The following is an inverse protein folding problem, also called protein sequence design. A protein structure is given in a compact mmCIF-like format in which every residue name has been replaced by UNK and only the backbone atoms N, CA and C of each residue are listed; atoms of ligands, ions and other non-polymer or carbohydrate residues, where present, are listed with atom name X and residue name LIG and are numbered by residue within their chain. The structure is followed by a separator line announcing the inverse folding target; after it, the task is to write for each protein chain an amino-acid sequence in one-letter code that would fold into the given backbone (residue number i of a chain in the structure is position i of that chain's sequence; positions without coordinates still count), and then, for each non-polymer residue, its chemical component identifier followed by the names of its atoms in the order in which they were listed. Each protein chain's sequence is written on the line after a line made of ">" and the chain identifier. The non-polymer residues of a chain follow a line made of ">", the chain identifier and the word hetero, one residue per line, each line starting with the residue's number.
data_IF_750626042224
#
_entry.id   IF_750626042224
#
_cell.length_a   1.000
_cell.length_b   1.000
_cell.length_c   1.000
_cell.angle_alpha   90.00
_cell.angle_beta   90.00
_cell.angle_gamma   90.00
#
_symmetry.space_group_name_H-M   'P 1'
#
loop_
_entity.id
_entity.type
_entity.pdbx_description
1 polymer ?
#
# COMPACT_ATOMS: atom_id res chain seq x y z
N UNK A 1 45.51 -43.10 -38.46
CA UNK A 1 44.56 -41.75 -37.62
C UNK A 1 43.77 -42.46 -36.48
N UNK A 2 42.86 -43.78 -36.90
CA UNK A 2 41.69 -43.98 -36.31
C UNK A 2 42.72 -45.31 -35.25
N UNK A 3 43.68 -45.94 -35.27
CA UNK A 3 44.54 -46.48 -34.11
C UNK A 3 45.15 -45.70 -33.03
N UNK A 4 45.10 -44.26 -33.85
CA UNK A 4 46.26 -43.20 -32.62
C UNK A 4 44.59 -42.45 -31.31
N UNK A 5 43.47 -42.78 -31.82
CA UNK A 5 42.23 -42.55 -31.33
C UNK A 5 41.54 -43.56 -30.14
N UNK A 6 42.02 -44.44 -30.77
CA UNK A 6 41.76 -45.85 -30.14
C UNK A 6 42.63 -45.62 -28.72
N UNK A 7 43.70 -45.64 -29.50
CA UNK A 7 44.92 -45.60 -28.16
C UNK A 7 44.63 -44.32 -27.07
N UNK A 8 44.27 -43.33 -27.64
CA UNK A 8 43.80 -42.32 -26.57
C UNK A 8 42.74 -42.38 -26.03
N UNK A 9 41.45 -43.21 -26.51
CA UNK A 9 40.70 -43.05 -25.67
C UNK A 9 40.81 -43.90 -25.16
N UNK A 10 41.50 -45.74 -25.13
CA UNK A 10 42.06 -46.55 -24.19
C UNK A 10 42.61 -45.86 -23.16
N UNK A 11 43.72 -44.32 -23.09
CA UNK A 11 44.42 -44.16 -22.20
C UNK A 11 43.86 -43.11 -21.41
N UNK A 12 42.53 -42.81 -22.00
CA UNK A 12 41.91 -41.48 -21.22
C UNK A 12 41.18 -42.76 -20.25
N UNK A 13 40.36 -43.87 -20.60
CA UNK A 13 39.78 -44.76 -19.77
C UNK A 13 40.90 -45.15 -18.98
N UNK A 14 41.66 -45.52 -19.14
CA UNK A 14 42.74 -46.13 -17.96
C UNK A 14 43.05 -45.04 -16.88
N UNK A 15 42.49 -43.21 -17.35
CA UNK A 15 43.33 -42.71 -16.37
C UNK A 15 42.02 -41.40 -15.74
N UNK A 16 41.21 -42.44 -16.26
CA UNK A 16 39.46 -42.12 -15.85
C UNK A 16 39.54 -43.06 -14.27
N UNK A 17 40.19 -44.29 -14.46
CA UNK A 17 39.48 -45.69 -13.93
C UNK A 17 40.71 -44.97 -12.82
N UNK A 18 41.51 -44.78 -12.77
CA UNK A 18 42.89 -44.24 -11.74
C UNK A 18 42.27 -43.08 -10.97
N UNK A 19 41.48 -42.32 -11.75
CA UNK A 19 41.17 -40.98 -10.90
C UNK A 19 39.63 -41.69 -10.09
N UNK A 20 39.18 -42.20 -10.52
CA UNK A 20 37.68 -43.03 -9.74
C UNK A 20 38.16 -43.31 -8.83
N UNK A 21 39.09 -44.47 -8.71
CA UNK A 21 40.13 -44.79 -7.71
C UNK A 21 40.44 -44.19 -6.92
N UNK A 22 41.36 -42.95 -7.42
CA UNK A 22 41.86 -42.26 -6.14
C UNK A 22 41.25 -40.93 -5.73
N UNK A 23 40.11 -41.29 -6.22
CA UNK A 23 38.58 -40.48 -5.52
C UNK A 23 37.89 -41.03 -4.86
N UNK A 24 37.46 -42.48 -5.12
CA UNK A 24 36.87 -43.11 -4.00
C UNK A 24 37.76 -43.63 -3.11
N UNK A 25 39.05 -43.91 -2.66
CA UNK A 25 40.30 -44.00 -1.61
C UNK A 25 40.55 -42.77 -0.77
N UNK A 26 40.23 -41.75 -1.53
CA UNK A 26 39.68 -40.29 -0.82
C UNK A 26 38.81 -40.10 -0.02
N UNK A 27 37.63 -40.76 -0.56
CA UNK A 27 36.08 -40.78 0.05
C UNK A 27 36.25 -41.28 1.24
N UNK A 28 37.02 -42.89 1.00
CA UNK A 28 36.71 -43.87 2.43
C UNK A 28 37.81 -43.09 2.93
N UNK A 29 38.76 -42.75 2.87
CA UNK A 29 40.00 -42.26 3.80
C UNK A 29 39.19 -40.79 4.51
N UNK A 30 38.55 -39.94 3.94
CA UNK A 30 38.31 -38.51 4.50
C UNK A 30 36.37 -38.94 4.83
N UNK A 31 35.70 -39.94 4.65
CA UNK A 31 34.24 -39.71 5.56
C UNK A 31 33.99 -39.67 6.32
N UNK A 32 34.87 -39.17 7.54
CA UNK A 32 34.61 -38.95 8.81
C UNK A 32 34.20 -37.39 8.44
N UNK A 33 34.50 -36.71 7.56
CA UNK A 33 34.54 -34.97 7.16
C UNK A 33 33.32 -34.47 6.62
N UNK A 34 32.85 -35.85 5.95
CA UNK A 34 31.26 -35.37 5.10
C UNK A 34 30.57 -35.55 6.35
N UNK A 35 29.94 -34.33 6.66
CA UNK A 35 29.23 -33.81 7.69
C UNK A 35 27.71 -34.01 6.53
N UNK A 36 26.83 -35.27 7.10
CA UNK A 36 25.41 -35.35 6.67
C UNK A 36 24.40 -34.49 7.05
N UNK A 37 24.24 -33.46 6.25
CA UNK A 37 23.00 -32.42 6.83
C UNK A 37 21.73 -33.60 6.43
N UNK A 38 20.96 -34.01 7.16
CA UNK A 38 20.10 -34.93 6.47
C UNK A 38 19.18 -33.14 5.99
N UNK A 39 18.59 -34.21 4.71
CA UNK A 39 17.70 -33.28 4.56
C UNK A 39 16.58 -32.53 5.01
N UNK A 40 16.29 -31.34 5.56
CA UNK A 40 15.61 -30.39 5.99
C UNK A 40 14.30 -31.63 6.19
N UNK A 41 13.95 -32.28 7.57
CA UNK A 41 12.95 -33.09 7.57
C UNK A 41 11.97 -31.44 7.83
N UNK A 42 11.15 -31.31 6.81
CA UNK A 42 10.08 -30.74 6.94
C UNK A 42 9.30 -31.18 7.21
N UNK A 43 9.13 -31.17 9.10
CA UNK A 43 8.10 -31.62 9.69
C UNK A 43 6.95 -30.77 9.23
N UNK A 44 5.68 -31.40 8.49
CA UNK A 44 4.35 -31.10 8.09
C UNK A 44 4.21 -29.73 9.85
N UNK A 45 4.13 -28.75 9.82
CA UNK A 45 3.77 -27.85 10.45
C UNK A 45 2.54 -28.26 11.45
N UNK A 46 2.60 -28.79 12.56
CA UNK A 46 1.29 -29.11 13.52
C UNK A 46 0.89 -28.18 13.44
N UNK A 47 -0.42 -28.52 12.83
CA UNK A 47 -1.69 -27.60 12.92
C UNK A 47 -1.66 -27.22 14.58
N UNK A 48 -0.89 -26.58 14.87
CA UNK A 48 -1.41 -25.81 16.58
C UNK A 48 -2.14 -24.60 15.45
N UNK A 49 -3.41 -24.27 16.22
CA UNK A 49 -4.20 -23.33 16.25
C UNK A 49 -2.98 -21.90 16.00
N UNK A 50 -3.92 -20.91 15.85
CA UNK A 50 -3.35 -19.55 16.25
C UNK A 50 -3.34 -18.98 17.66
N UNK A 51 -2.96 -19.45 18.32
CA UNK A 51 -2.98 -19.31 19.48
C UNK A 51 -2.70 -17.86 21.16
N UNK A 52 -2.36 -17.39 19.68
CA UNK A 52 -2.30 -15.82 20.35
C UNK A 52 -2.22 -14.25 19.02
N UNK A 53 -2.23 -13.37 19.20
CA UNK A 53 -2.37 -12.14 18.57
C UNK A 53 -1.28 -11.67 18.43
N UNK A 54 -0.04 -12.51 18.62
CA UNK A 54 1.30 -11.70 18.79
C UNK A 54 2.00 -12.71 17.34
N UNK A 55 1.44 -13.66 17.19
CA UNK A 55 1.63 -14.38 16.05
C UNK A 55 1.50 -13.99 14.67
N UNK A 56 -0.10 -13.44 14.82
CA UNK A 56 -0.31 -12.81 13.54
C UNK A 56 -0.33 -11.36 13.24
N UNK A 57 -0.10 -11.02 11.98
CA UNK A 57 -0.16 -9.57 11.54
C UNK A 57 -1.69 -8.94 11.61
N UNK A 58 -2.55 -9.34 11.24
CA UNK A 58 -4.19 -9.39 11.47
C UNK A 58 -4.49 -9.90 13.17
N UNK A 59 -4.88 -8.78 13.63
CA UNK A 59 -5.96 -8.96 14.82
C UNK A 59 -6.76 -10.14 14.67
N UNK A 60 -7.41 -10.90 16.05
CA UNK A 60 -8.39 -11.60 15.91
C UNK A 60 -9.44 -10.84 16.17
N UNK A 61 -9.73 -9.32 17.08
CA UNK A 61 -10.46 -8.67 16.98
C UNK A 61 -11.29 -8.59 15.95
N UNK A 62 -10.23 -7.92 14.98
CA UNK A 62 -10.70 -7.20 13.73
C UNK A 62 -11.53 -8.62 12.94
N UNK A 63 -10.80 -9.81 12.82
CA UNK A 63 -11.58 -11.10 12.31
C UNK A 63 -12.69 -11.15 12.67
N UNK A 64 -12.88 -11.22 14.72
CA UNK A 64 -14.60 -11.56 15.29
C UNK A 64 -15.15 -10.96 14.45
N UNK A 65 -14.95 -9.39 14.43
CA UNK A 65 -16.09 -8.42 13.43
C UNK A 65 -16.85 -9.03 12.31
N UNK A 66 -16.35 -9.44 11.59
CA UNK A 66 -16.31 -9.75 10.26
C UNK A 66 -17.51 -11.24 10.55
N UNK A 67 -18.16 -11.61 11.74
CA UNK A 67 -18.88 -12.52 11.78
C UNK A 67 -20.35 -11.68 12.13
N UNK A 68 -20.22 -10.30 12.23
CA UNK A 68 -21.47 -9.15 12.60
C UNK A 68 -22.01 -8.79 11.52
N UNK A 69 -20.99 -8.74 9.95
CA UNK A 69 -21.99 -8.46 8.93
C UNK A 69 -23.23 -8.55 8.68
N UNK A 70 -23.46 -7.57 7.88
CA UNK A 70 -25.50 -7.91 7.46
C UNK A 70 -25.57 -7.42 6.37
N UNK A 71 -25.08 -6.99 5.49
CA UNK A 71 -25.69 -5.96 4.44
C UNK A 71 -24.63 -5.97 3.27
N UNK A 72 -23.28 -5.83 3.48
CA UNK A 72 -22.33 -6.11 2.53
C UNK A 72 -22.81 -7.40 1.45
N UNK A 73 -22.29 -7.23 0.25
CA UNK A 73 -22.82 -8.53 -0.46
C UNK A 73 -21.47 -9.69 0.13
N UNK A 74 -20.28 -9.53 0.24
CA UNK A 74 -19.14 -10.60 0.48
C UNK A 74 -19.39 -11.08 2.21
N UNK A 75 -20.30 -10.31 2.66
CA UNK A 75 -20.18 -10.82 4.18
C UNK A 75 -20.68 -12.46 4.62
N UNK A 76 -21.07 -13.42 3.43
CA UNK A 76 -21.12 -14.83 3.64
C UNK A 76 -19.21 -15.43 3.16
N UNK A 77 -18.37 -14.64 2.53
CA UNK A 77 -17.42 -14.98 2.42
C UNK A 77 -16.19 -14.81 3.90
N UNK A 78 -16.42 -13.30 4.47
CA UNK A 78 -16.06 -12.72 5.28
C UNK A 78 -16.06 -13.38 6.95
N UNK A 79 -17.35 -13.90 6.70
CA UNK A 79 -17.89 -15.02 7.75
C UNK A 79 -16.78 -16.28 7.89
N UNK A 80 -17.63 -16.87 6.88
CA UNK A 80 -16.51 -18.39 6.60
C UNK A 80 -14.87 -17.86 7.02
N UNK A 81 -14.20 -16.86 6.30
CA UNK A 81 -13.20 -16.40 6.57
C UNK A 81 -12.49 -16.41 8.39
N UNK A 82 -14.15 -15.68 8.95
CA UNK A 82 -13.42 -15.19 10.35
C UNK A 82 -13.61 -16.65 10.88
N UNK A 83 -14.85 -17.97 10.65
CA UNK A 83 -14.92 -18.98 11.20
C UNK A 83 -13.69 -19.72 11.27
N UNK A 84 -13.32 -19.52 9.74
CA UNK A 84 -11.55 -20.53 10.00
C UNK A 84 -10.54 -20.30 10.10
N UNK A 85 -10.59 -19.07 10.68
CA UNK A 85 -9.23 -18.44 10.83
C UNK A 85 -8.17 -18.79 11.59
N UNK A 86 -8.99 -18.97 12.88
CA UNK A 86 -7.91 -19.22 14.13
C UNK A 86 -7.73 -21.10 14.14
N UNK A 87 -8.45 -21.86 13.16
CA UNK A 87 -7.82 -23.07 12.62
C UNK A 87 -6.78 -23.44 11.51
N UNK A 88 -6.39 -22.07 10.60
CA UNK A 88 -6.06 -22.32 8.96
C UNK A 88 -4.28 -21.97 9.67
N UNK A 89 -3.54 -23.14 9.00
CA UNK A 89 -2.25 -23.44 9.10
C UNK A 89 -1.27 -22.37 8.42
N UNK A 90 -1.68 -21.52 7.44
CA UNK A 90 -1.89 -20.84 6.26
C UNK A 90 -1.00 -19.23 7.13
N UNK A 91 -0.10 -18.68 6.67
CA UNK A 91 0.09 -17.58 6.93
C UNK A 91 -1.14 -16.37 6.60
N UNK A 92 -0.52 -15.38 7.01
CA UNK A 92 -1.79 -13.79 7.37
C UNK A 92 -1.60 -13.68 5.42
N UNK A 93 -0.34 -13.53 4.87
CA UNK A 93 -0.58 -13.53 3.46
C UNK A 93 -0.89 -14.41 2.45
N UNK A 94 -0.70 -15.51 2.90
CA UNK A 94 -1.62 -16.51 2.11
C UNK A 94 -2.90 -16.73 2.09
N UNK A 95 -3.72 -16.26 3.31
CA UNK A 95 -5.28 -15.95 3.88
C UNK A 95 -5.92 -14.93 2.85
N UNK A 96 -4.63 -13.85 3.26
CA UNK A 96 -5.46 -12.73 2.85
C UNK A 96 -5.65 -12.75 1.26
N UNK A 97 -4.10 -13.40 0.32
CA UNK A 97 -4.17 -13.52 -1.06
C UNK A 97 -5.35 -14.46 -1.67
N UNK A 98 -5.58 -15.38 -0.95
CA UNK A 98 -6.39 -16.59 -1.15
C UNK A 98 -8.21 -15.95 -0.87
N UNK A 99 -8.30 -14.78 -0.08
CA UNK A 99 -9.41 -14.35 0.19
C UNK A 99 -9.77 -13.31 -0.79
N UNK A 100 -9.00 -12.30 -1.34
CA UNK A 100 -8.84 -11.58 -2.23
C UNK A 100 -8.80 -11.96 -3.26
N UNK A 101 -8.41 -12.77 -4.31
CA UNK A 101 -8.39 -13.40 -5.04
C UNK A 101 -9.92 -13.94 -5.39
N UNK A 102 -10.62 -14.46 -4.37
CA UNK A 102 -11.76 -15.02 -4.36
C UNK A 102 -12.48 -14.09 -4.36
N UNK A 103 -12.68 -13.15 -3.80
CA UNK A 103 -13.52 -11.70 -3.98
C UNK A 103 -13.59 -10.99 -5.19
N UNK A 104 -12.45 -11.07 -5.74
CA UNK A 104 -12.15 -9.90 -7.26
C UNK A 104 -13.25 -10.85 -8.16
N UNK A 105 -12.40 -12.26 -8.02
CA UNK A 105 -13.08 -12.96 -9.58
C UNK A 105 -14.86 -13.32 -9.42
N UNK A 106 -15.69 -13.16 -8.06
CA UNK A 106 -16.31 -13.65 -7.35
C UNK A 106 -17.58 -12.50 -7.72
N UNK A 107 -17.24 -11.07 -7.35
CA UNK A 107 -17.89 -9.80 -7.24
C UNK A 107 -17.32 -8.83 -7.96
N UNK A 108 -16.19 -9.08 -8.89
CA UNK A 108 -15.49 -7.60 -9.44
C UNK A 108 -15.28 -8.36 -11.20
N UNK A 109 -15.36 -9.42 -11.26
CA UNK A 109 -15.36 -10.31 -12.78
C UNK A 109 -13.85 -9.85 -12.84
N UNK A 110 -13.02 -10.03 -12.05
CA UNK A 110 -11.31 -9.20 -12.12
C UNK A 110 -10.80 -10.16 -11.94
N UNK A 111 -9.53 -11.06 -12.40
CA UNK A 111 -8.57 -11.41 -11.93
C UNK A 111 -7.56 -10.53 -11.34
N UNK A 112 -7.16 -11.14 -9.82
CA UNK A 112 -6.44 -10.57 -8.93
C UNK A 112 -5.00 -10.54 -9.93
N UNK A 113 -4.08 -9.60 -9.83
CA UNK A 113 -2.36 -10.20 -10.23
C UNK A 113 -1.59 -10.92 -9.50
N UNK A 114 -1.09 -12.50 -10.19
CA UNK A 114 -0.01 -12.64 -9.37
C UNK A 114 0.80 -12.59 -9.12
N UNK A 115 1.53 -10.94 -10.06
CA UNK A 115 2.47 -10.28 -9.94
C UNK A 115 3.74 -10.27 -8.80
N UNK A 116 2.41 -10.04 -7.72
CA UNK A 116 3.15 -10.02 -6.06
C UNK A 116 3.62 -11.65 -5.54
N UNK A 117 3.29 -12.94 -5.95
CA UNK A 117 3.28 -13.85 -5.76
C UNK A 117 5.04 -14.60 -6.91
N UNK A 118 4.27 -14.14 -7.94
CA UNK A 118 5.76 -14.25 -9.13
C UNK A 118 7.23 -13.56 -8.42
N UNK A 119 6.98 -12.30 -7.78
CA UNK A 119 8.19 -11.24 -7.65
C UNK A 119 8.85 -11.83 -5.96
N UNK A 120 7.50 -12.57 -5.46
CA UNK A 120 8.10 -13.21 -4.19
C UNK A 120 9.94 -13.30 -3.68
N UNK A 121 10.11 -14.30 -4.37
CA UNK A 121 11.12 -14.61 -4.50
C UNK A 121 12.64 -13.53 -4.52
N UNK A 122 12.26 -12.49 -5.28
CA UNK A 122 13.10 -11.15 -5.17
C UNK A 122 12.41 -10.84 -3.70
N UNK A 123 11.43 -10.34 -3.47
CA UNK A 123 10.85 -9.47 -2.36
C UNK A 123 10.34 -9.89 -1.09
N UNK A 124 11.18 -11.22 -1.26
CA UNK A 124 11.35 -11.96 0.16
C UNK A 124 11.95 -11.99 1.70
N UNK A 125 13.89 -11.12 0.68
CA UNK A 125 14.15 -10.59 1.74
C UNK A 125 14.16 -9.06 2.29
N UNK A 126 12.56 -8.61 1.60
CA UNK A 126 12.00 -7.43 2.76
C UNK A 126 11.16 -7.53 3.84
N UNK A 127 11.43 -8.14 4.81
CA UNK A 127 10.23 -8.75 5.37
C UNK A 127 8.80 -7.09 5.50
N UNK A 128 8.99 -6.42 5.62
CA UNK A 128 8.13 -5.02 5.01
C UNK A 128 7.19 -5.38 4.09
N UNK A 129 7.50 -6.61 2.75
CA UNK A 129 6.64 -6.23 1.47
C UNK A 129 5.46 -6.96 1.96
N UNK A 130 5.44 -7.96 2.53
CA UNK A 130 4.50 -9.36 2.83
C UNK A 130 3.59 -8.16 3.71
N UNK A 131 3.76 -7.42 4.62
CA UNK A 131 3.02 -6.46 5.34
C UNK A 131 2.54 -5.82 4.81
N UNK A 132 2.89 -4.76 3.92
CA UNK A 132 2.24 -4.03 2.90
C UNK A 132 0.77 -4.84 2.34
N UNK A 133 0.84 -6.29 1.96
CA UNK A 133 -0.17 -7.11 1.01
C UNK A 133 -0.87 -7.07 2.47
N UNK A 134 -1.02 -7.67 3.21
CA UNK A 134 -1.39 -7.58 4.96
C UNK A 134 -2.21 -6.72 5.43
N UNK A 135 -1.74 -5.60 5.39
CA UNK A 135 -2.13 -4.28 5.34
C UNK A 135 -3.37 -4.29 4.55
N UNK A 136 -3.23 -3.79 3.35
CA UNK A 136 -4.44 -3.40 2.80
C UNK A 136 -5.61 -4.47 2.85
N UNK A 137 -5.24 -5.32 3.26
CA UNK A 137 -6.26 -6.41 3.46
C UNK A 137 -6.78 -6.52 5.26
N UNK A 138 -6.42 -6.21 5.87
CA UNK A 138 -6.80 -5.44 7.33
C UNK A 138 -7.48 -3.73 6.80
N UNK A 139 -6.96 -2.84 5.98
CA UNK A 139 -8.01 -2.11 5.69
C UNK A 139 -8.89 -2.39 5.47
N UNK A 140 -9.38 -2.97 3.90
CA UNK A 140 -10.57 -3.54 3.72
C UNK A 140 -11.02 -4.27 4.39
N UNK A 141 -10.75 -5.30 5.66
CA UNK A 141 -12.09 -5.74 6.48
C UNK A 141 -12.62 -4.64 7.80
N UNK A 142 -11.47 -4.02 8.18
CA UNK A 142 -12.30 -2.41 8.70
C UNK A 142 -12.91 -1.72 8.05
N UNK A 143 -12.99 -1.17 6.57
CA UNK A 143 -13.72 -0.33 6.24
C UNK A 143 -14.95 -1.07 5.80
N UNK A 144 -14.98 -2.78 5.28
CA UNK A 144 -15.98 -3.59 5.16
C UNK A 144 -16.92 -3.64 6.46
N UNK A 145 -16.51 -3.60 7.37
CA UNK A 145 -17.64 -3.45 8.54
C UNK A 145 -17.97 -2.26 8.93
N UNK A 146 -17.25 -1.03 9.13
CA UNK A 146 -17.88 0.29 8.75
C UNK A 146 -18.73 0.75 7.69
N UNK A 147 -18.03 0.07 6.57
CA UNK A 147 -19.19 0.17 4.97
C UNK A 147 -20.55 -0.68 5.52
N UNK A 148 -20.78 -1.82 6.46
CA UNK A 148 -21.42 -3.07 6.12
C UNK A 148 -22.73 -1.94 7.47
N UNK A 149 -22.03 -1.26 8.28
CA UNK A 149 -23.03 -0.26 9.26
C UNK A 149 -24.20 0.83 8.81
N UNK A 150 -22.90 1.47 7.63
CA UNK A 150 -24.00 2.78 7.04
C UNK A 150 -24.29 2.51 5.86
N UNK A 151 -24.21 0.95 5.39
CA UNK A 151 -24.55 0.37 4.23
C UNK A 151 -26.23 1.05 4.03
N UNK A 152 -27.50 0.80 4.65
CA UNK A 152 -28.63 1.73 4.34
C UNK A 152 -28.33 2.98 3.73
N UNK A 153 -27.81 3.77 4.51
CA UNK A 153 -27.78 5.24 3.72
C UNK A 153 -26.74 6.02 2.58
N UNK A 154 -25.81 4.85 2.12
CA UNK A 154 -25.01 5.13 1.39
C UNK A 154 -25.47 4.34 0.23
N UNK A 155 -25.58 3.21 0.28
CA UNK A 155 -25.62 1.99 -1.05
C UNK A 155 -26.81 2.57 -2.05
N UNK A 156 -28.09 3.13 -1.99
CA UNK A 156 -28.71 3.34 -2.88
C UNK A 156 -28.47 4.73 -3.70
N UNK A 157 -27.87 5.70 -3.03
CA UNK A 157 -27.22 6.89 -3.46
C UNK A 157 -26.41 6.16 -4.39
N UNK A 158 -25.35 6.23 -3.90
CA UNK A 158 -24.12 5.57 -4.35
C UNK A 158 -24.57 4.83 -5.99
N UNK A 159 -25.16 3.73 -5.73
CA UNK A 159 -25.48 2.55 -6.87
C UNK A 159 -26.64 3.79 -8.14
N UNK A 160 -27.48 4.33 -7.40
CA UNK A 160 -27.83 5.64 -8.46
C UNK A 160 -27.01 5.98 -8.90
N UNK A 161 -26.10 7.07 -8.61
CA UNK A 161 -25.27 7.67 -9.32
C UNK A 161 -24.04 7.16 -10.33
N UNK A 162 -23.24 5.68 -9.76
CA UNK A 162 -22.32 5.42 -10.47
C UNK A 162 -23.11 3.60 -11.02
N UNK A 163 -23.87 3.67 -11.08
CA UNK A 163 -24.33 2.12 -11.38
C UNK A 163 -23.60 0.82 -11.32
N UNK A 164 -22.97 0.76 -9.98
CA UNK A 164 -22.49 -0.17 -8.96
C UNK A 164 -22.54 0.30 -7.45
N UNK A 165 -22.42 -1.27 -7.17
CA UNK A 165 -22.55 -1.32 -5.41
C UNK A 165 -21.38 -1.16 -4.96
N UNK A 166 -21.54 0.03 -4.05
CA UNK A 166 -20.22 0.80 -3.39
C UNK A 166 -19.11 -0.37 -2.83
N UNK A 167 -19.65 -1.51 -2.07
CA UNK A 167 -19.05 -2.37 -1.88
C UNK A 167 -17.76 -3.11 -2.76
N UNK A 168 -18.46 -3.15 -4.25
CA UNK A 168 -17.31 -3.80 -5.37
C UNK A 168 -16.66 -2.29 -5.34
N UNK A 169 -16.89 -0.69 -5.26
CA UNK A 169 -15.86 0.08 -5.31
C UNK A 169 -14.46 0.14 -4.03
N UNK A 170 -15.08 -0.34 -3.28
CA UNK A 170 -14.21 -0.34 -1.62
C UNK A 170 -13.61 -1.18 -2.02
N UNK A 171 -14.33 -2.79 -2.44
CA UNK A 171 -13.21 -3.88 -2.56
C UNK A 171 -11.54 -3.36 -3.14
N UNK A 172 -12.52 -2.93 -4.38
CA UNK A 172 -10.95 -2.70 -5.77
C UNK A 172 -10.35 -1.71 -5.12
N UNK A 173 -10.98 -1.04 -4.23
CA UNK A 173 -9.80 0.38 -3.71
C UNK A 173 -9.20 -0.11 -2.57
N UNK A 174 -9.28 -0.64 -1.28
CA UNK A 174 -8.90 -0.83 -0.39
C UNK A 174 -7.47 -2.29 -0.90
N UNK A 175 -8.24 -3.07 -1.65
CA UNK A 175 -6.77 -4.20 -1.64
C UNK A 175 -5.96 -4.44 -2.92
N UNK A 176 -6.19 -3.05 -3.55
CA UNK A 176 -5.46 -2.53 -4.73
C UNK A 176 -4.20 -1.21 -4.47
N UNK A 177 -4.42 -0.38 -3.04
CA UNK A 177 -4.52 0.80 -2.95
C UNK A 177 -2.80 1.19 -3.01
N UNK A 178 -2.11 -0.07 -2.17
CA UNK A 178 -0.61 -0.46 -1.99
C UNK A 178 0.25 -1.36 -3.09
N UNK A 179 -0.72 -1.51 -4.22
CA UNK A 179 -0.46 -2.47 -5.04
C UNK A 179 0.97 -2.31 -5.50
N UNK A 180 1.48 -0.86 -5.95
CA UNK A 180 2.56 -0.95 -6.89
C UNK A 180 3.78 -0.30 -5.70
N UNK A 181 3.58 0.04 -4.36
CA UNK A 181 4.73 0.07 -3.44
C UNK A 181 5.75 -0.55 -3.79
N UNK A 182 5.96 -1.69 -4.60
CA UNK A 182 7.05 -2.43 -4.84
C UNK A 182 8.20 -1.57 -6.09
N UNK A 183 7.03 -1.33 -6.88
CA UNK A 183 7.66 -0.30 -7.91
C UNK A 183 8.29 1.08 -7.23
N UNK A 184 7.60 1.74 -6.84
CA UNK A 184 7.82 2.83 -5.74
C UNK A 184 9.81 3.31 -5.29
N UNK A 185 9.33 1.73 -4.54
CA UNK A 185 10.79 1.60 -3.68
C UNK A 185 12.02 0.26 -4.77
N UNK A 186 11.73 -0.02 -5.88
CA UNK A 186 12.27 -0.69 -6.75
C UNK A 186 13.97 0.09 -6.98
N UNK A 187 13.96 0.88 -6.97
CA UNK A 187 15.29 1.56 -6.79
C UNK A 187 16.12 1.84 -5.49
N UNK A 188 15.48 1.74 -4.43
CA UNK A 188 16.40 1.52 -3.07
C UNK A 188 16.18 0.28 -2.92
N UNK A 189 15.40 -1.01 -3.52
CA UNK A 189 15.88 -2.35 -3.25
C UNK A 189 16.98 -2.41 -4.23
N UNK A 190 16.96 -2.25 -5.85
CA UNK A 190 17.98 -2.25 -5.98
C UNK A 190 19.35 -2.06 -6.04
N UNK A 191 19.39 -0.60 -4.85
CA UNK A 191 20.78 -0.05 -4.37
C UNK A 191 20.71 -1.17 -3.47
N UNK A 192 19.99 -1.77 -2.56
CA UNK A 192 20.63 -2.52 -1.24
C UNK A 192 20.82 -3.62 -1.69
N UNK A 193 20.12 -4.21 -2.74
CA UNK A 193 20.90 -5.63 -3.37
C UNK A 193 22.21 -5.39 -3.63
N UNK A 194 22.68 -4.23 -3.97
CA UNK A 194 24.02 -3.97 -4.98
C UNK A 194 25.07 -3.99 -3.56
N UNK A 195 24.54 -3.44 -2.76
CA UNK A 195 24.85 -3.34 -1.21
C UNK A 195 25.50 -4.16 -1.05
N UNK A 196 24.45 -5.31 -0.64
CA UNK A 196 24.21 -6.50 0.57
C UNK A 196 25.05 -7.74 -0.36
N UNK A 197 25.09 -7.52 -1.83
CA UNK A 197 25.35 -8.68 -2.34
C UNK A 197 26.85 -8.23 -2.92
N UNK A 198 27.30 -7.25 -3.54
CA UNK A 198 28.52 -6.84 -4.00
C UNK A 198 29.42 -5.55 -3.08
N UNK A 199 28.59 -5.01 -1.81
CA UNK A 199 29.79 -4.36 -1.40
C UNK A 199 29.78 -3.07 -1.40
N UNK A 200 29.20 -2.84 -2.72
CA UNK A 200 29.28 -1.46 -3.34
C UNK A 200 28.89 -0.15 -2.41
N UNK A 201 29.44 0.39 -1.61
CA UNK A 201 29.09 1.44 -0.80
C UNK A 201 29.25 3.30 -1.33
N UNK A 202 29.97 3.10 -2.16
CA UNK A 202 30.54 4.38 -2.96
C UNK A 202 29.61 5.08 -3.79
N UNK A 203 29.43 6.51 -3.88
CA UNK A 203 28.25 7.19 -4.34
C UNK A 203 28.01 7.58 -5.50
N UNK A 204 29.25 6.83 -6.52
CA UNK A 204 29.47 6.81 -7.85
C UNK A 204 28.68 5.64 -8.61
N UNK A 205 29.16 4.65 -7.61
CA UNK A 205 27.54 3.61 -8.58
C UNK A 205 26.16 4.23 -7.70
N UNK A 206 26.47 4.95 -7.00
CA UNK A 206 24.67 5.33 -6.87
C UNK A 206 24.23 6.08 -7.84
N UNK A 207 24.85 6.84 -8.95
CA UNK A 207 24.93 7.66 -10.07
C UNK A 207 24.79 7.12 -10.98
N UNK A 208 25.71 5.76 -11.13
CA UNK A 208 25.83 5.06 -12.25
C UNK A 208 24.76 3.61 -12.65
N UNK A 209 24.24 3.01 -11.46
CA UNK A 209 22.97 2.05 -11.59
C UNK A 209 21.94 2.87 -12.66
N UNK A 210 22.05 2.38 -13.54
CA UNK A 210 20.30 2.39 -14.20
C UNK A 210 19.62 2.17 -13.31
N UNK A 211 18.81 3.42 -13.11
CA UNK A 211 17.87 3.44 -12.15
C UNK A 211 16.28 3.51 -12.63
N UNK A 212 15.48 2.97 -12.69
CA UNK A 212 13.93 2.39 -13.65
C UNK A 212 13.73 3.97 -13.71
N UNK A 213 13.43 3.98 -15.25
CA UNK A 213 13.11 5.62 -15.72
C UNK A 213 11.66 5.05 -16.84
N UNK A 214 10.92 5.24 -15.40
CA UNK A 214 9.40 5.06 -15.83
C UNK A 214 8.78 6.02 -17.10
N UNK A 215 9.37 7.04 -17.31
CA UNK A 215 9.04 7.90 -19.09
C UNK A 215 9.27 6.71 -20.25
N UNK A 216 10.47 6.36 -20.22
CA UNK A 216 10.73 5.58 -21.07
C UNK A 216 10.30 3.92 -21.43
N UNK A 217 9.67 3.58 -19.99
CA UNK A 217 9.25 2.16 -20.02
C UNK A 217 7.85 1.97 -19.94
N UNK A 218 6.66 3.55 -20.19
CA UNK A 218 5.54 3.62 -20.22
C UNK A 218 5.17 4.08 -21.93
N UNK A 219 3.86 3.55 -22.06
CA UNK A 219 3.50 4.43 -23.59
C UNK A 219 3.03 5.57 -22.76
N UNK A 220 3.49 7.00 -23.19
CA UNK A 220 3.44 7.98 -22.73
C UNK A 220 1.70 8.92 -22.50
N UNK A 221 1.81 8.04 -24.39
CA UNK A 221 -0.02 8.59 -24.39
C UNK A 221 -0.88 7.64 -23.46
N UNK A 222 -0.62 6.33 -23.51
CA UNK A 222 -1.69 5.67 -22.64
C UNK A 222 -1.64 5.95 -21.01
N UNK A 223 -0.53 6.65 -20.77
CA UNK A 223 -0.38 6.75 -19.37
C UNK A 223 -1.42 8.42 -19.67
N UNK A 224 -0.87 8.66 -20.39
CA UNK A 224 -1.96 10.38 -19.97
C UNK A 224 -2.99 10.58 -20.13
N UNK A 225 -4.01 9.56 -21.00
CA UNK A 225 -4.96 9.43 -20.85
C UNK A 225 -5.50 9.17 -19.99
N UNK A 226 -4.97 8.80 -19.09
CA UNK A 226 -5.71 7.55 -18.11
C UNK A 226 -5.87 8.49 -16.87
N UNK A 227 -4.62 9.39 -16.57
CA UNK A 227 -4.51 10.90 -15.66
C UNK A 227 -5.49 11.43 -16.32
N UNK A 228 -5.52 11.98 -16.97
CA UNK A 228 -6.50 12.86 -18.02
C UNK A 228 -7.32 12.46 -17.23
N UNK A 229 -8.17 11.09 -17.52
CA UNK A 229 -9.24 10.63 -17.45
C UNK A 229 -9.58 11.04 -15.79
N UNK A 230 -8.52 10.55 -14.55
CA UNK A 230 -8.97 10.51 -13.03
C UNK A 230 -8.94 12.00 -12.77
N UNK A 231 -8.30 13.18 -13.39
CA UNK A 231 -8.06 14.68 -12.57
C UNK A 231 -9.56 14.97 -13.13
N UNK A 232 -10.02 14.41 -14.97
CA UNK A 232 -11.38 15.20 -14.62
C UNK A 232 -12.83 14.30 -14.48
N UNK A 233 -12.45 13.19 -13.31
CA UNK A 233 -13.36 12.64 -12.19
C UNK A 233 -13.04 13.65 -10.83
N UNK A 234 -12.23 13.98 -10.64
CA UNK A 234 -11.63 15.21 -8.99
C UNK A 234 -12.82 16.47 -8.97
N UNK A 235 -12.92 16.98 -10.10
CA UNK A 235 -13.58 18.60 -10.42
C UNK A 235 -14.18 18.75 -11.26
N UNK A 236 -16.07 18.88 -11.00
CA UNK A 236 -16.80 18.81 -12.82
C UNK A 236 -16.53 20.55 -13.10
N UNK A 237 -15.98 21.54 -12.53
CA UNK A 237 -16.06 22.92 -12.72
C UNK A 237 -14.11 23.52 -12.62
N UNK A 238 -13.39 22.73 -13.64
CA UNK A 238 -12.14 23.15 -13.68
C UNK A 238 -12.19 24.32 -14.45
N UNK A 239 -11.66 25.16 -13.65
CA UNK A 239 -10.49 26.36 -14.97
C UNK A 239 -9.86 25.32 -15.99
N UNK A 240 -9.65 25.98 -17.32
CA UNK A 240 -8.59 25.23 -18.52
C UNK A 240 -7.43 25.19 -17.47
N UNK A 241 -6.51 26.50 -16.95
CA UNK A 241 -5.34 26.39 -16.35
C UNK A 241 -5.13 25.48 -14.92
N UNK A 242 -6.47 25.29 -14.29
CA UNK A 242 -6.29 24.67 -13.23
C UNK A 242 -6.31 23.16 -13.67
N UNK A 243 -7.17 22.60 -14.50
CA UNK A 243 -7.10 21.67 -15.35
C UNK A 243 -5.61 21.01 -15.62
N UNK A 244 -4.75 21.68 -16.10
CA UNK A 244 -3.44 21.39 -16.93
C UNK A 244 -2.63 21.28 -15.51
N UNK A 245 -2.89 22.24 -14.66
CA UNK A 245 -1.67 21.92 -13.21
C UNK A 245 -2.36 20.61 -12.59
N UNK A 246 -3.79 19.78 -12.69
CA UNK A 246 -3.94 18.58 -12.14
C UNK A 246 -3.32 17.98 -12.51
N UNK A 247 -3.20 17.65 -13.71
CA UNK A 247 -2.96 16.83 -14.85
C UNK A 247 -1.33 16.66 -14.75
N UNK A 248 -0.67 17.57 -15.04
CA UNK A 248 0.87 17.69 -14.35
C UNK A 248 1.35 17.27 -12.96
N UNK A 249 0.38 17.90 -11.71
CA UNK A 249 0.66 17.08 -10.58
C UNK A 249 0.52 15.81 -10.62
N UNK A 250 -0.45 14.88 -11.33
CA UNK A 250 -0.19 13.56 -11.48
C UNK A 250 0.57 12.78 -12.18
N UNK A 251 1.19 13.77 -13.68
CA UNK A 251 2.05 13.31 -14.27
C UNK A 251 2.87 12.75 -13.60
N UNK A 252 3.12 13.83 -12.88
CA UNK A 252 5.01 14.35 -12.26
C UNK A 252 4.66 13.12 -11.08
N UNK A 253 3.57 12.89 -10.14
CA UNK A 253 3.54 11.96 -9.32
C UNK A 253 3.66 10.55 -9.64
N UNK A 254 3.36 9.68 -10.73
CA UNK A 254 3.20 8.97 -11.31
C UNK A 254 5.09 8.51 -12.01
N UNK A 255 5.59 9.37 -12.72
CA UNK A 255 6.50 9.48 -12.94
C UNK A 255 7.76 9.22 -12.92
N UNK A 256 8.30 10.44 -12.29
CA UNK A 256 9.32 11.37 -11.26
C UNK A 256 9.12 10.33 -9.97
N UNK A 257 7.97 10.68 -9.11
CA UNK A 257 8.06 10.64 -7.65
C UNK A 257 7.83 8.96 -7.60
N UNK A 258 6.87 8.13 -8.90
CA UNK A 258 6.79 7.10 -8.87
C UNK A 258 5.49 6.76 -7.57
N UNK A 259 4.94 7.44 -7.22
CA UNK A 259 3.71 7.50 -5.82
C UNK A 259 3.10 5.90 -6.45
N UNK A 260 3.45 5.53 -5.84
CA UNK A 260 2.23 3.63 -5.33
C UNK A 260 1.10 4.00 -5.33
N UNK A 261 0.28 4.94 -4.87
CA UNK A 261 -1.14 5.38 -5.67
C UNK A 261 -1.67 5.63 -6.56
N UNK A 262 -0.91 6.62 -7.27
CA UNK A 262 -1.20 7.61 -8.81
C UNK A 262 -0.50 5.87 -9.28
N UNK A 263 0.18 5.15 -9.39
CA UNK A 263 0.53 4.11 -9.88
C UNK A 263 -0.55 2.90 -10.41
N UNK A 264 -0.77 2.47 -8.56
CA UNK A 264 -1.63 1.54 -8.93
C UNK A 264 -3.14 1.60 -8.98
N UNK A 265 -3.69 3.23 -9.20
CA UNK A 265 -4.67 3.62 -9.62
C UNK A 265 -4.70 3.55 -11.46
N UNK A 266 -3.83 3.78 -12.38
CA UNK A 266 -3.65 3.53 -13.44
C UNK A 266 -3.45 2.00 -13.48
N UNK A 267 -2.67 1.31 -12.89
CA UNK A 267 -2.51 -0.14 -13.18
C UNK A 267 -4.01 -0.68 -13.16
N UNK A 268 -5.10 -0.50 -12.01
CA UNK A 268 -5.95 -0.94 -11.89
C UNK A 268 -6.98 -0.62 -13.17
N UNK A 269 -6.81 0.56 -13.60
CA UNK A 269 -7.85 1.38 -15.05
C UNK A 269 -7.37 0.33 -15.93
N UNK A 270 -5.96 -0.09 -16.42
CA UNK A 270 -5.12 -0.76 -17.07
C UNK A 270 -6.07 -2.19 -17.11
N UNK A 271 -5.81 -2.86 -16.23
CA UNK A 271 -6.68 -4.00 -15.66
C UNK A 271 -7.96 -4.10 -16.30
N UNK A 272 -8.22 -3.61 -16.14
CA UNK A 272 -9.99 -3.56 -16.74
C UNK A 272 -10.56 -3.17 -17.81
N UNK A 273 -9.39 -2.07 -18.76
CA UNK A 273 -9.57 -2.49 -20.29
C UNK A 273 -8.96 -4.07 -20.70
N UNK A 274 -7.79 -4.20 -20.05
CA UNK A 274 -7.76 -5.61 -21.00
C UNK A 274 -8.31 -6.92 -20.35
N UNK A 275 -9.56 -6.79 -19.04
CA UNK A 275 -10.29 -7.65 -19.14
C UNK A 275 -11.51 -8.03 -20.19
N UNK A 276 -11.46 -8.93 -20.43
CA UNK A 276 -12.82 -9.37 -21.92
C UNK A 276 -14.30 -8.45 -21.00
N UNK A 277 -15.13 -7.21 -21.23
CA UNK A 277 -16.31 -7.22 -21.25
C UNK A 277 -17.49 -7.78 -20.38
N UNK A 278 -17.10 -9.67 -21.33
CA UNK A 278 -18.50 -10.66 -20.72
C UNK A 278 -18.10 -10.78 -19.59
N UNK A 279 -17.06 -10.77 -19.00
CA UNK A 279 -16.68 -11.55 -17.31
C UNK A 279 -16.87 -10.48 -16.46
N UNK A 280 -17.02 -9.22 -16.57
CA UNK A 280 -16.50 -7.83 -15.86
C UNK A 280 -17.84 -7.89 -15.14
N UNK A 281 -18.03 -7.84 -14.03
CA UNK A 281 -19.46 -7.66 -12.47
C UNK A 281 -19.16 -6.07 -12.07
N UNK A 282 -18.27 -5.54 -12.17
CA UNK A 282 -18.22 -3.61 -12.04
C UNK A 282 -17.74 -3.28 -13.13
N UNK A 283 -18.46 -2.22 -13.17
CA UNK A 283 -18.67 -1.01 -14.28
C UNK A 283 -17.22 0.12 -14.34
N UNK A 284 -17.16 0.58 -15.70
CA UNK A 284 -16.10 1.37 -15.49
C UNK A 284 -16.26 2.93 -14.49
N UNK A 285 -17.38 3.19 -13.89
CA UNK A 285 -18.04 4.36 -12.96
C UNK A 285 -17.14 3.83 -11.84
N UNK A 286 -17.86 2.75 -11.34
CA UNK A 286 -16.84 1.85 -10.07
C UNK A 286 -15.90 2.00 -10.35
N UNK A 287 -14.98 1.45 -11.33
CA UNK A 287 -13.69 1.26 -11.09
C UNK A 287 -12.88 2.82 -10.87
N UNK A 288 -13.63 3.42 -11.55
CA UNK A 288 -12.89 5.09 -11.77
C UNK A 288 -13.26 5.32 -9.82
N UNK A 289 -13.85 5.29 -9.50
CA UNK A 289 -14.37 5.50 -8.22
C UNK A 289 -13.21 5.00 -7.45
N UNK A 290 -12.86 3.50 -7.65
CA UNK A 290 -11.74 3.13 -6.70
C UNK A 290 -10.74 3.31 -7.05
N UNK A 291 -10.34 4.01 -8.54
CA UNK A 291 -8.73 4.40 -8.70
C UNK A 291 -8.47 5.59 -8.25
N UNK A 292 -9.52 6.55 -8.11
CA UNK A 292 -9.50 7.96 -7.92
C UNK A 292 -9.26 7.49 -5.94
N UNK A 293 -10.05 6.99 -5.22
CA UNK A 293 -9.44 6.86 -4.02
C UNK A 293 -8.05 6.19 -4.17
N UNK A 294 -7.86 5.28 -4.72
CA UNK A 294 -6.54 4.51 -4.73
C UNK A 294 -5.62 5.88 -5.19
N UNK A 295 -5.88 6.86 -5.85
CA UNK A 295 -4.70 7.58 -7.28
C UNK A 295 -4.78 9.01 -5.08
N UNK A 296 -5.56 9.11 -4.59
CA UNK A 296 -5.65 10.65 -3.73
C UNK A 296 -5.19 9.86 -2.49
N UNK A 297 -5.42 8.98 -2.27
CA UNK A 297 -4.77 8.30 -0.74
C UNK A 297 -3.26 8.84 0.50
N UNK A 298 -2.33 8.67 -0.77
CA UNK A 298 -1.46 8.89 -0.23
C UNK A 298 -1.31 10.57 0.47
N UNK A 299 -0.29 10.40 1.21
CA UNK A 299 -0.12 11.14 2.34
C UNK A 299 0.18 13.02 1.52
N UNK A 300 1.36 12.68 0.97
CA UNK A 300 1.75 14.10 -0.28
C UNK A 300 0.98 14.03 -1.59
N UNK A 301 -0.21 13.36 -1.58
CA UNK A 301 -1.30 13.84 -2.74
C UNK A 301 -2.70 14.39 -1.70
N UNK A 302 -2.83 13.86 -0.82
CA UNK A 302 -4.03 14.21 -0.31
C UNK A 302 -4.08 16.00 0.27
N UNK A 303 -2.80 15.93 0.80
CA UNK A 303 -2.37 17.14 1.65
C UNK A 303 -2.11 18.34 0.35
N UNK A 304 -1.16 17.39 -0.80
CA UNK A 304 -1.58 18.98 -1.88
C UNK A 304 -2.66 19.07 -1.96
N UNK A 305 -3.74 18.21 -2.47
CA UNK A 305 -5.07 18.48 -2.94
C UNK A 305 -5.76 19.62 -2.24
N UNK A 306 -5.56 19.47 -0.30
CA UNK A 306 -6.42 20.02 0.07
C UNK A 306 -5.45 21.80 0.60
N UNK A 307 -4.49 21.97 -0.65
CA UNK A 307 -3.18 22.96 -0.62
C UNK A 307 -2.54 23.34 1.13
N UNK A 308 -1.88 24.30 1.17
CA UNK A 308 -0.80 24.64 2.00
C UNK A 308 -1.13 24.66 3.47
N UNK A 309 -2.58 24.78 3.81
CA UNK A 309 -2.91 24.36 4.53
C UNK A 309 -2.69 22.73 5.74
N UNK A 310 -2.53 21.96 4.73
CA UNK A 310 -2.58 20.56 5.07
C UNK A 310 -1.06 20.03 4.86
N UNK A 311 0.14 20.81 4.32
CA UNK A 311 1.28 20.70 3.63
C UNK A 311 2.14 21.90 4.98
N UNK A 312 1.76 22.78 5.83
CA UNK A 312 2.22 23.15 6.75
C UNK A 312 2.06 23.00 7.98
N UNK A 313 2.76 22.30 8.99
CA UNK A 313 2.77 22.32 10.47
C UNK A 313 4.08 21.49 11.08
N UNK A 314 5.13 22.54 11.78
CA UNK A 314 5.09 21.65 13.27
C UNK A 314 4.30 21.70 14.23
N UNK A 315 4.35 21.14 15.34
CA UNK A 315 3.14 21.39 16.66
C UNK A 315 2.98 22.42 16.81
N UNK A 316 2.14 22.41 17.00
CA UNK A 316 1.74 24.09 17.94
C UNK A 316 1.18 25.15 17.41
N UNK A 317 1.12 25.53 16.04
CA UNK A 317 1.37 26.71 15.44
C UNK A 317 -0.18 26.63 14.10
N UNK A 318 -1.00 27.06 14.10
CA UNK A 318 -1.85 27.53 13.02
C UNK A 318 -1.39 28.84 12.57
N UNK A 319 -0.95 28.61 11.19
CA UNK A 319 -1.20 29.72 10.47
C UNK A 319 -2.36 30.57 10.46
N UNK A 320 -3.03 32.04 10.49
CA UNK A 320 -3.92 32.65 10.47
C UNK A 320 -4.15 31.96 8.97
N UNK A 321 -6.05 32.18 8.68
CA UNK A 321 -6.18 32.11 7.61
C UNK A 321 -5.42 33.43 6.74
N UNK A 322 -5.05 32.94 5.50
CA UNK A 322 -4.41 33.63 4.59
C UNK A 322 -2.49 33.67 4.40
N UNK A 323 -1.97 32.69 4.86
CA UNK A 323 -0.55 31.92 4.71
C UNK A 323 -0.70 31.75 2.98
N UNK A 324 -0.75 32.44 2.10
CA UNK A 324 -0.47 32.72 1.12
C UNK A 324 0.99 31.78 0.48
N UNK A 325 1.66 30.67 -0.38
CA UNK A 325 2.66 29.83 -0.42
C UNK A 325 3.40 30.93 -0.85
N UNK A 326 4.43 31.52 -0.12
CA UNK A 326 5.54 32.66 -0.24
C UNK A 326 6.58 31.72 -0.29
N UNK A 327 7.79 32.19 -0.99
CA UNK A 327 8.75 31.69 -0.88
C UNK A 327 9.86 31.36 0.38
N UNK A 328 8.97 31.78 1.30
CA UNK A 328 9.28 31.05 2.45
C UNK A 328 8.68 29.44 3.52
N UNK A 329 8.42 29.25 2.21
CA UNK A 329 7.78 27.69 2.30
C UNK A 329 8.94 26.97 2.78
N UNK A 330 9.05 26.37 4.15
CA UNK A 330 10.22 25.73 4.61
C UNK A 330 9.65 24.28 5.12
N UNK A 331 9.63 23.23 4.00
CA UNK A 331 9.24 21.93 5.23
C UNK A 331 10.36 21.56 5.68
N UNK A 332 10.29 21.72 7.40
CA UNK A 332 11.50 21.25 7.94
C UNK A 332 11.35 19.77 7.88
N UNK A 333 11.88 19.12 7.72
CA UNK A 333 12.32 17.38 7.35
C UNK A 333 11.78 16.55 8.14
N UNK A 334 10.22 17.02 8.25
CA UNK A 334 9.10 16.31 9.70
C UNK A 334 8.85 14.81 8.97
N UNK A 335 8.91 14.23 8.01
CA UNK A 335 8.52 13.26 7.17
C UNK A 335 9.39 12.57 6.47
N UNK A 336 10.06 11.66 7.30
CA UNK A 336 11.18 10.85 6.40
C UNK A 336 11.86 10.93 5.72
N UNK A 337 13.26 10.79 6.56
CA UNK A 337 14.79 11.00 6.35
C UNK A 337 14.89 10.09 4.81
N UNK A 338 14.48 8.73 4.69
CA UNK A 338 14.55 7.67 3.80
C UNK A 338 13.82 7.76 2.89
N UNK A 339 12.59 8.21 2.53
CA UNK A 339 11.72 8.68 1.83
C UNK A 339 11.80 9.88 1.43
N UNK A 340 13.11 10.45 0.48
CA UNK A 340 13.36 11.28 -0.32
C UNK A 340 12.39 11.38 -1.52
N UNK A 341 11.49 11.59 -1.27
CA UNK A 341 10.66 12.23 -3.02
C UNK A 341 11.68 12.90 -3.80
N UNK A 342 11.62 12.09 -4.70
CA UNK A 342 12.85 13.15 -5.91
C UNK A 342 12.32 14.05 -6.05
N UNK A 343 11.42 14.74 -5.97
CA UNK A 343 10.86 16.24 -5.85
C UNK A 343 11.85 17.33 -5.35
N UNK A 344 12.50 16.60 -4.24
CA UNK A 344 13.98 17.56 -3.61
C UNK A 344 15.18 17.23 -3.93
N UNK A 345 15.68 17.59 -4.76
CA UNK A 345 16.72 17.80 -5.25
C UNK A 345 18.14 17.80 -3.79
N UNK A 346 19.06 17.76 -4.20
CA UNK A 346 19.79 17.15 -2.81
C UNK A 346 20.33 18.80 -2.17
N UNK A 347 20.64 18.70 -0.81
CA UNK A 347 20.51 20.18 -0.16
C UNK A 347 22.37 20.60 -0.52
N UNK A 348 22.07 21.63 -1.28
CA UNK A 348 23.25 22.36 -1.17
C UNK A 348 23.51 24.14 -0.57
N UNK A 349 22.50 24.04 0.38
CA UNK A 349 21.70 25.08 1.32
C UNK A 349 21.20 25.38 2.17
N UNK A 350 20.94 24.24 2.82
CA UNK A 350 20.08 24.35 4.19
C UNK A 350 18.56 25.21 3.70
N UNK A 351 18.41 25.79 2.62
CA UNK A 351 16.77 25.51 2.45
C UNK A 351 15.58 25.16 1.26
N UNK A 352 15.09 24.02 1.54
CA UNK A 352 14.33 23.15 0.49
C UNK A 352 13.43 24.40 0.15
N UNK A 353 12.95 24.71 -1.07
CA UNK A 353 12.15 25.82 -1.44
C UNK A 353 11.11 24.29 -2.35
N UNK A 354 9.74 24.44 -2.51
CA UNK A 354 8.85 24.08 -3.53
C UNK A 354 9.13 24.34 -4.99
N UNK A 355 9.04 23.39 -5.71
CA UNK A 355 8.94 23.54 -7.02
C UNK A 355 7.77 25.04 -7.54
N UNK A 356 7.98 26.02 -8.27
CA UNK A 356 6.99 27.03 -8.82
C UNK A 356 5.53 26.65 -9.26
N UNK A 357 5.83 25.39 -10.00
CA UNK A 357 4.64 24.39 -10.30
C UNK A 357 3.73 24.12 -8.80
N UNK A 358 4.28 23.41 -8.36
CA UNK A 358 3.76 22.70 -6.85
C UNK A 358 3.07 24.03 -6.22
N UNK A 359 3.93 24.94 -6.13
CA UNK A 359 3.64 26.11 -5.11
C UNK A 359 2.21 26.78 -5.69
N UNK A 360 1.90 26.73 -7.29
CA UNK A 360 0.97 27.12 -8.22
C UNK A 360 -0.28 26.03 -7.47
N UNK A 361 -0.19 25.24 -7.92
CA UNK A 361 -0.93 23.71 -7.74
C UNK A 361 -1.75 23.86 -6.04
N UNK A 362 -0.97 23.88 -5.12
CA UNK A 362 -1.28 24.03 -3.64
C UNK A 362 -2.45 25.09 -3.62
N UNK A 363 -2.08 25.71 -4.23
CA UNK A 363 -3.03 27.57 -4.33
C UNK A 363 -4.21 27.32 -4.74
N UNK A 364 -4.60 26.51 -5.82
CA UNK A 364 -5.76 26.23 -5.97
C UNK A 364 -6.58 25.46 -5.42
N UNK A 365 -6.35 24.90 -4.44
CA UNK A 365 -6.76 23.97 -3.08
C UNK A 365 -8.06 23.01 -4.05
N UNK A 366 -7.13 22.10 -5.25
CA UNK A 366 -8.19 21.14 -6.02
C UNK A 366 -9.49 20.70 -5.14
N UNK A 367 -9.17 20.44 -3.77
CA UNK A 367 -10.20 19.70 -3.02
C UNK A 367 -9.96 20.36 -1.55
N UNK A 368 -10.63 21.48 -1.47
CA UNK A 368 -11.13 22.19 -0.23
C UNK A 368 -11.26 21.19 0.96
N UNK A 369 -11.98 20.06 1.32
CA UNK A 369 -12.31 18.98 1.65
C UNK A 369 -12.54 17.80 1.20
N UNK A 370 -12.16 16.22 1.86
CA UNK A 370 -12.81 15.12 1.76
C UNK A 370 -14.02 15.18 2.41
N UNK A 371 -15.07 15.26 1.72
CA UNK A 371 -16.36 15.09 2.56
C UNK A 371 -16.81 13.23 1.79
N UNK A 372 -17.47 13.22 2.90
CA UNK A 372 -17.63 11.30 2.71
C UNK A 372 -19.05 11.22 1.87
N UNK A 373 -19.99 12.60 1.97
CA UNK A 373 -21.03 12.65 0.87
C UNK A 373 -20.70 12.47 -0.57
N UNK A 374 -19.48 12.96 -0.72
CA UNK A 374 -18.58 13.67 -2.31
C UNK A 374 -17.97 12.55 -2.64
N UNK A 375 -17.20 12.12 -2.08
CA UNK A 375 -15.84 11.08 -2.09
C UNK A 375 -16.06 9.91 -1.12
N UNK A 376 -16.94 9.29 -0.72
CA UNK A 376 -17.32 7.96 0.27
C UNK A 376 -15.98 7.39 0.23
N UNK A 377 -15.88 6.41 -0.80
CA UNK A 377 -14.82 5.66 -1.12
C UNK A 377 -13.04 6.20 -0.66
N UNK A 378 -13.03 7.46 -0.99
CA UNK A 378 -11.54 8.26 -0.52
C UNK A 378 -11.33 8.37 0.77
N UNK A 379 -12.55 9.23 0.94
CA UNK A 379 -12.52 8.92 2.74
C UNK A 379 -12.50 8.12 3.77
N UNK A 380 -13.01 6.91 3.10
CA UNK A 380 -13.33 5.71 4.16
C UNK A 380 -11.73 4.98 3.66
N UNK A 381 -11.03 5.00 2.49
CA UNK A 381 -9.31 4.78 2.33
C UNK A 381 -8.42 5.59 3.17
N UNK A 382 -8.79 6.52 3.59
CA UNK A 382 -7.83 7.47 4.20
C UNK A 382 -8.29 7.16 5.50
N UNK A 383 -9.29 6.98 5.80
CA UNK A 383 -9.76 6.87 7.10
C UNK A 383 -9.10 5.73 8.27
N UNK A 384 -9.74 4.27 7.07
CA UNK A 384 -8.87 3.01 7.68
C UNK A 384 -7.72 2.86 7.38
N UNK A 385 -6.84 3.58 6.35
CA UNK A 385 -5.29 3.75 6.25
C UNK A 385 -4.99 4.23 7.22
N UNK A 386 -5.12 5.21 7.94
CA UNK A 386 -4.92 6.21 9.21
C UNK A 386 -4.96 5.48 10.27
N UNK A 387 -5.85 4.57 10.13
CA UNK A 387 -6.52 4.37 11.73
C UNK A 387 -5.54 2.42 12.12
N UNK A 388 -4.68 1.83 10.96
CA UNK A 388 -4.77 0.52 10.68
C UNK A 388 -3.36 0.80 10.11
N UNK A 389 -2.38 0.21 11.34
CA UNK A 389 -0.71 0.13 12.22
C UNK A 389 -0.32 -0.54 12.51
N UNK A 390 -1.03 -1.61 12.98
CA UNK A 390 -1.28 -3.58 13.36
C UNK A 390 -0.37 -4.20 12.53
N UNK A 391 0.69 -4.38 12.90
CA UNK A 391 2.08 -5.30 11.91
C UNK A 391 2.68 -4.31 10.94
N UNK A 392 3.15 -3.37 11.20
CA UNK A 392 3.49 -2.31 10.71
C UNK A 392 5.21 -2.54 10.74
N UNK A 393 6.13 -2.93 10.20
CA UNK A 393 7.68 -2.14 10.95
C UNK A 393 8.02 -0.94 9.90
N UNK A 394 7.65 -0.12 10.58
CA UNK A 394 8.23 0.91 9.83
C UNK A 394 9.63 1.10 9.61
N UNK A 395 10.36 1.54 8.52
CA UNK A 395 11.45 1.54 7.93
C UNK A 395 12.74 1.83 8.35
N UNK A 396 12.26 2.69 9.34
CA UNK A 396 13.47 3.46 10.13
C UNK A 396 14.07 2.58 11.13
N UNK A 397 15.11 2.02 10.63
CA UNK A 397 16.16 1.25 10.86
C UNK A 397 16.36 1.16 13.30
N UNK A 398 15.42 1.79 13.65
CA UNK A 398 15.28 2.07 15.05
C UNK A 398 14.64 1.10 15.63
N UNK A 399 14.63 -0.56 15.84
CA UNK A 399 13.40 -1.04 16.85
C UNK A 399 12.79 -0.25 18.47
N UNK A 400 13.39 0.52 18.54
CA UNK A 400 12.82 1.47 19.29
C UNK A 400 11.47 2.14 19.44
N UNK A 401 12.01 2.79 17.97
CA UNK A 401 10.57 4.17 17.90
C UNK A 401 9.52 3.83 16.78
N UNK A 402 9.02 2.24 16.52
CA UNK A 402 8.12 1.57 16.25
C UNK A 402 6.54 1.92 17.04
N UNK A 403 5.77 3.25 16.23
CA UNK A 403 4.89 3.42 16.30
C UNK A 403 3.59 2.18 16.20
N UNK A 404 3.06 0.90 17.09
CA UNK A 404 2.64 -0.14 17.09
C UNK A 404 1.24 0.51 17.48
N UNK A 405 0.85 0.95 16.88
CA UNK A 405 -0.66 1.59 16.85
C UNK A 405 -1.80 0.24 17.05
N UNK A 406 -2.18 -0.42 17.89
CA UNK A 406 -3.24 -1.60 17.98
C UNK A 406 -4.76 -0.76 17.60
N UNK A 407 -5.37 -1.28 17.33
CA UNK A 407 -6.90 -1.36 17.19
C UNK A 407 -7.83 -2.47 18.14
N UNK A 408 -8.23 -1.43 19.17
CA UNK A 408 -8.76 -1.93 20.41
C UNK A 408 -10.72 -2.07 20.23
N UNK A 409 -10.99 -1.14 19.76
CA UNK A 409 -12.28 -1.81 19.32
C UNK A 409 -12.91 -0.36 17.83
N UNK A 410 -14.15 -1.21 17.21
CA UNK A 410 -14.85 -0.21 16.54
C UNK A 410 -16.28 -0.64 17.21
N UNK A 411 -16.33 1.01 17.67
CA UNK A 411 -17.82 1.02 17.90
C UNK A 411 -18.80 1.64 17.57
N UNK A 412 -19.98 1.13 16.50
CA UNK A 412 -20.66 1.53 16.09
C UNK A 412 -22.21 2.19 16.46
N UNK A 413 -22.14 3.48 16.92
CA UNK A 413 -23.78 3.55 17.42
C UNK A 413 -24.60 4.02 16.21
N UNK A 414 -25.93 4.13 16.93
CA UNK A 414 -27.15 4.93 16.05
C UNK A 414 -27.50 5.44 17.06
N UNK A 415 -27.14 6.95 17.42
CA UNK A 415 -28.21 8.51 17.38
C UNK A 415 -29.05 8.96 16.35
N UNK A 416 -30.49 9.46 17.20
CA UNK A 416 -31.37 9.35 16.25
C UNK A 416 -31.34 9.85 14.96
N UNK A 417 -30.75 10.16 14.36
CA UNK A 417 -30.73 10.39 13.03
C UNK A 417 -29.27 9.97 12.05
N UNK A 418 -27.96 9.47 12.80
CA UNK A 418 -26.82 9.23 12.02
C UNK A 418 -26.38 7.90 12.74
N UNK A 419 -26.14 7.39 11.81
CA UNK A 419 -24.48 5.95 12.71
C UNK A 419 -23.10 6.59 12.55
N UNK A 420 -22.68 6.81 13.96
CA UNK A 420 -21.45 7.30 14.24
C UNK A 420 -20.48 5.98 14.19
N UNK A 421 -19.24 6.20 14.02
CA UNK A 421 -17.84 5.22 14.02
C UNK A 421 -17.31 6.02 14.92
N UNK A 422 -16.98 5.13 16.23
CA UNK A 422 -15.99 5.61 17.01
C UNK A 422 -14.98 4.76 17.11
N UNK A 423 -13.85 4.60 17.05
CA UNK A 423 -12.72 3.91 16.95
C UNK A 423 -11.77 3.91 18.00
N UNK A 424 -11.27 2.96 18.37
CA UNK A 424 -10.32 2.96 19.48
C UNK A 424 -8.79 2.46 19.50
N UNK A 425 -7.94 3.35 19.80
CA UNK A 425 -7.08 2.54 19.25
C UNK A 425 -5.86 2.80 20.67
N UNK A 426 -4.92 1.70 20.98
CA UNK A 426 -3.71 1.64 21.89
C UNK A 426 -2.67 2.30 21.13
N UNK A 427 -1.47 3.41 21.23
CA UNK A 427 -0.86 3.23 20.47
C UNK A 427 0.42 3.74 21.40
N UNK A 428 1.69 3.16 21.64
CA UNK A 428 2.99 3.33 22.00
C UNK A 428 3.53 4.81 22.31
N UNK A 429 3.28 5.47 20.72
CA UNK A 429 3.93 6.68 20.68
C UNK A 429 2.23 7.15 20.82
N UNK A 430 1.64 7.94 21.09
CA UNK A 430 0.21 8.39 20.96
C UNK A 430 0.25 9.54 20.91
N UNK A 431 1.27 10.42 21.23
CA UNK A 431 1.24 12.02 19.97
C UNK A 431 1.67 11.84 19.08
N UNK A 432 2.85 11.19 18.45
CA UNK A 432 2.80 10.53 17.00
C UNK A 432 1.93 10.59 15.91
N UNK A 433 0.67 9.60 16.69
CA UNK A 433 -0.35 9.18 15.89
C UNK A 433 -1.43 10.49 16.19
N UNK A 434 -1.68 10.65 17.73
CA UNK A 434 -2.28 11.88 17.35
C UNK A 434 -2.05 13.03 16.61
N UNK A 435 -0.73 13.18 16.16
CA UNK A 435 -0.34 14.32 15.48
C UNK A 435 -0.91 14.02 13.90
N UNK A 436 -0.74 12.77 13.49
CA UNK A 436 -1.09 12.06 12.34
C UNK A 436 -2.69 12.04 12.16
N UNK A 437 -3.66 11.78 13.47
CA UNK A 437 -4.86 12.14 12.83
C UNK A 437 -5.24 13.61 12.99
N UNK A 438 -4.93 14.13 13.64
CA UNK A 438 -5.33 15.58 13.35
C UNK A 438 -5.29 16.12 11.80
N UNK A 439 -3.74 15.89 11.26
CA UNK A 439 -3.56 15.85 9.86
C UNK A 439 -4.65 15.88 8.57
N UNK A 440 -5.03 14.18 9.23
CA UNK A 440 -6.44 13.51 8.62
C UNK A 440 -7.60 14.31 9.20
N UNK A 441 -7.90 14.74 9.54
CA UNK A 441 -8.93 15.35 10.31
C UNK A 441 -9.25 16.80 10.15
N UNK A 442 -7.61 17.58 9.30
CA UNK A 442 -7.68 19.08 8.44
C UNK A 442 -8.69 18.45 6.81
N UNK A 443 -8.26 17.24 6.83
CA UNK A 443 -8.72 17.10 5.12
C UNK A 443 -9.85 16.06 4.93
N UNK A 444 -10.19 15.30 6.24
CA UNK A 444 -11.40 14.66 6.14
C UNK A 444 -12.33 15.36 7.04
N UNK A 445 -13.94 15.76 6.16
CA UNK A 445 -15.12 16.15 6.72
C UNK A 445 -16.57 15.32 6.86
N UNK A 446 -16.46 14.61 7.93
CA UNK A 446 -18.18 13.94 8.21
C UNK A 446 -18.08 13.38 9.90
N UNK A 447 -18.73 14.56 10.57
CA UNK A 447 -18.70 14.63 12.09
C UNK A 447 -19.39 12.90 12.52
N UNK A 448 -19.78 12.02 11.94
CA UNK A 448 -19.91 10.70 12.01
C UNK A 448 -18.82 9.96 12.44
N UNK A 449 -17.58 10.37 12.01
CA UNK A 449 -15.89 9.43 12.25
C UNK A 449 -15.23 9.98 13.16
N UNK A 450 -15.10 9.21 14.08
CA UNK A 450 -13.90 9.45 15.78
C UNK A 450 -13.00 7.99 15.91
N UNK A 451 -11.71 8.76 16.02
CA UNK A 451 -11.28 8.07 16.68
C UNK A 451 -10.74 8.38 17.94
N UNK A 452 -10.10 7.61 18.85
CA UNK A 452 -10.07 7.74 20.02
C UNK A 452 -8.91 7.11 20.82
N UNK A 453 -7.71 7.74 21.13
CA UNK A 453 -6.19 7.32 21.25
C UNK A 453 -5.80 7.44 22.40
N UNK A 454 -5.86 6.03 23.46
CA UNK A 454 -5.60 6.16 24.36
C UNK A 454 -6.34 7.24 25.66
N UNK A 455 -7.91 7.14 24.96
CA UNK A 455 -8.75 8.29 25.82
C UNK A 455 -9.10 9.31 25.06
N UNK A 456 -7.91 9.93 24.31
CA UNK A 456 -8.10 11.07 23.66
C UNK A 456 -9.13 10.81 22.15
N UNK A 457 -10.25 11.78 21.93
CA UNK A 457 -10.83 11.76 21.22
C UNK A 457 -10.68 13.12 19.79
N UNK A 458 -10.87 12.20 18.98
CA UNK A 458 -10.65 13.49 17.72
C UNK A 458 -11.61 13.03 16.66
N UNK A 459 -12.39 14.30 15.64
CA UNK A 459 -13.85 13.96 14.82
C UNK A 459 -12.74 14.41 13.93
N UNK A 460 -13.41 13.65 12.73
CA UNK A 460 -13.20 14.41 11.32
C UNK A 460 -13.90 15.26 10.84
N UNK A 461 -14.10 16.04 11.44
CA UNK A 461 -14.73 17.23 10.98
C UNK A 461 -14.27 18.32 9.91
N UNK A 462 -13.46 18.21 9.69
CA UNK A 462 -12.40 19.22 9.00
C UNK A 462 -11.80 20.34 9.48
N UNK A 463 -12.21 20.44 11.01
CA UNK A 463 -11.51 21.68 11.53
C UNK A 463 -10.65 20.70 12.60
N UNK A 464 -8.95 20.50 12.26
CA UNK A 464 -8.24 19.68 12.72
C UNK A 464 -7.53 20.52 14.73
N UNK A 465 -8.72 20.57 15.16
CA UNK A 465 -8.80 21.11 16.51
C UNK A 465 -9.43 20.77 17.34
N UNK A 466 -9.07 20.11 18.36
CA UNK A 466 -9.83 19.42 19.81
C UNK A 466 -8.94 20.14 20.64
#
# INVERSE_FOLDING_TARGET
>A
MFNNICTQLTAANGNREKIENAVDKYLESNLHYLVYYPDPVYRRRAITGRDDDTKGVISFYLIDQQQELVNVTYKQVLKKLATKYRQEADNDFIIAEKCIKHLWNKYLGLEYPNIQSRVESILQRNESYREHFVHQFQVFLIGAYILDSIYPEVAKGFEKKYKCKIENAWLAASTFHDFNYGLQNFDTWLRQFFEDSLRVKNKRTKENINLLNLDSAMIREALFDKIVKLADQLKNDYKENERELMIRFFYEKAVRDRNHGVLSAISLIKLFDECKEGKRLINMDGILQAAIAIECHDEDIWESLCGCQGYRRSPGNLPSTHDECNNSCSREPLLWQDKKSRIFKDRENGNSKCESWESEFMQIRAMDKIKFEDYPILFLLIFCDSIQDEGRFTSSGNTNNQDLSKLTSIAITKDKHKIMTSVALESLDADKKLEELERVSWCLKDDRFRVSINGTVKVMNGNGGG
#
